data_IF_532400076108
#
_entry.id   IF_532400076108
#
_cell.length_a   1.000
_cell.length_b   1.000
_cell.length_c   1.000
_cell.angle_alpha   90.00
_cell.angle_beta   90.00
_cell.angle_gamma   90.00
#
_symmetry.space_group_name_H-M   'P 1'
#
loop_
_entity.id
_entity.type
_entity.pdbx_description
1 polymer ?
#
# COMPACT_ATOMS: atom_id res chain seq x y z
N UNK A 1 -43.17 5.61 -0.64
CA UNK A 1 -42.17 5.27 0.77
C UNK A 1 -41.16 5.88 0.79
N UNK A 2 -40.43 6.64 1.27
CA UNK A 2 -38.87 6.57 2.12
C UNK A 2 -37.95 5.76 2.64
N UNK A 3 -37.17 5.16 2.10
CA UNK A 3 -36.44 3.81 2.12
C UNK A 3 -35.94 3.81 3.36
N UNK A 4 -35.78 3.71 4.64
CA UNK A 4 -35.30 4.17 5.56
C UNK A 4 -33.48 3.66 5.48
N UNK A 5 -32.90 5.08 6.34
CA UNK A 5 -31.37 4.64 5.86
C UNK A 5 -30.41 3.59 6.94
N UNK A 6 -30.40 2.93 5.58
CA UNK A 6 -29.84 1.50 6.47
C UNK A 6 -28.56 1.72 7.63
N UNK A 7 -28.64 1.42 8.95
CA UNK A 7 -27.47 1.34 9.70
C UNK A 7 -26.85 0.66 9.77
N UNK A 8 -25.29 1.15 9.01
CA UNK A 8 -24.10 0.52 9.23
C UNK A 8 -23.62 -0.44 10.39
N UNK A 9 -23.87 -1.50 10.27
CA UNK A 9 -23.37 -2.78 10.12
C UNK A 9 -22.50 -3.47 11.00
N UNK A 10 -21.10 -2.04 10.75
CA UNK A 10 -19.64 -2.76 11.07
C UNK A 10 -19.86 -1.60 12.14
N UNK A 11 -19.58 -2.82 12.89
CA UNK A 11 -19.26 -2.52 14.58
C UNK A 11 -17.70 -3.11 14.65
N UNK A 12 -16.98 -2.26 16.15
CA UNK A 12 -15.66 -2.90 16.26
C UNK A 12 -15.27 -4.22 16.78
N UNK A 13 -16.49 -4.88 17.48
CA UNK A 13 -16.63 -6.28 17.45
C UNK A 13 -16.15 -7.11 16.69
N UNK A 14 -17.15 -6.86 15.20
CA UNK A 14 -17.25 -7.12 14.38
C UNK A 14 -15.85 -7.10 13.11
N UNK A 15 -15.05 -6.23 13.55
CA UNK A 15 -13.89 -5.73 12.87
C UNK A 15 -12.36 -6.72 13.62
N UNK A 16 -12.79 -6.77 14.80
CA UNK A 16 -11.60 -7.90 15.62
C UNK A 16 -12.17 -8.73 15.36
N UNK A 17 -13.37 -9.31 14.68
CA UNK A 17 -13.22 -11.13 14.02
C UNK A 17 -12.87 -11.59 12.83
N UNK A 18 -12.38 -10.45 12.22
CA UNK A 18 -11.38 -10.26 11.25
C UNK A 18 -9.95 -10.44 11.01
N UNK A 19 -9.66 -9.74 12.37
CA UNK A 19 -7.95 -9.87 12.47
C UNK A 19 -7.95 -11.38 12.52
N UNK A 20 -6.40 -11.81 12.07
CA UNK A 20 -5.80 -12.97 12.23
C UNK A 20 -4.61 -12.54 12.52
N UNK A 21 -4.01 -12.68 13.96
CA UNK A 21 -2.44 -12.77 13.85
C UNK A 21 -1.90 -13.95 13.34
N UNK A 22 -0.86 -13.03 12.53
CA UNK A 22 0.04 -14.25 11.65
C UNK A 22 1.26 -13.57 11.81
N UNK A 23 1.91 -14.33 12.06
CA UNK A 23 3.85 -13.86 12.25
C UNK A 23 4.48 -13.63 10.92
N UNK A 24 4.91 -12.42 10.78
CA UNK A 24 5.52 -12.69 9.62
C UNK A 24 6.94 -13.01 9.37
N UNK A 25 6.52 -14.63 8.23
CA UNK A 25 7.90 -15.30 8.20
C UNK A 25 9.22 -14.37 7.35
N UNK A 26 8.81 -13.56 7.25
CA UNK A 26 9.21 -12.33 6.36
C UNK A 26 9.30 -13.02 5.05
N UNK A 27 9.96 -12.63 3.58
CA UNK A 27 9.88 -12.69 1.92
C UNK A 27 10.03 -14.42 1.76
N UNK A 28 8.93 -14.70 0.79
CA UNK A 28 9.81 -15.80 0.55
C UNK A 28 10.70 -16.34 -0.14
N UNK A 29 10.99 -17.49 -0.33
CA UNK A 29 12.33 -17.76 -0.92
C UNK A 29 13.23 -17.51 -1.91
N UNK A 30 12.22 -17.02 -2.60
CA UNK A 30 12.43 -16.69 -4.02
C UNK A 30 12.57 -15.13 -4.83
N UNK A 31 12.05 -14.66 -3.45
CA UNK A 31 11.96 -13.11 -2.95
C UNK A 31 13.62 -12.09 -2.77
N UNK A 32 14.29 -11.60 -3.70
CA UNK A 32 15.38 -10.68 -3.84
C UNK A 32 14.96 -9.76 -3.05
N UNK A 33 15.57 -8.89 -2.01
CA UNK A 33 15.23 -7.68 -0.98
C UNK A 33 16.59 -6.65 -1.66
N UNK A 34 16.54 -5.78 -1.91
CA UNK A 34 17.15 -4.89 -2.37
C UNK A 34 17.49 -4.43 -1.16
N UNK A 35 18.86 -4.11 -0.96
CA UNK A 35 19.72 -3.90 0.68
C UNK A 35 19.25 -2.13 0.64
N UNK A 36 19.30 -1.20 2.02
CA UNK A 36 19.55 -0.31 2.11
C UNK A 36 20.00 0.80 1.03
N UNK A 37 21.43 0.11 1.20
CA UNK A 37 22.37 0.84 -0.10
C UNK A 37 21.64 1.04 -1.55
N UNK A 38 21.10 -0.14 -1.74
CA UNK A 38 20.47 -0.62 -3.48
C UNK A 38 19.25 0.88 -3.40
N UNK A 39 18.34 0.62 -2.12
CA UNK A 39 17.25 1.59 -2.30
C UNK A 39 17.24 2.91 -2.08
N UNK A 40 18.83 3.50 -1.48
CA UNK A 40 18.83 4.52 -1.38
C UNK A 40 19.90 5.53 -2.64
N UNK A 41 20.22 4.10 -3.95
CA UNK A 41 20.86 4.38 -5.02
C UNK A 41 19.70 5.24 -5.76
N UNK A 42 18.26 3.62 -5.99
CA UNK A 42 17.36 4.08 -6.50
C UNK A 42 16.63 5.31 -6.13
N UNK A 43 16.22 5.77 -4.61
CA UNK A 43 15.76 7.06 -4.65
C UNK A 43 16.35 8.27 -4.97
N UNK A 44 17.62 8.17 -5.16
CA UNK A 44 18.55 9.36 -5.90
C UNK A 44 18.38 9.52 -6.93
N UNK A 45 18.76 8.20 -8.03
CA UNK A 45 18.29 8.33 -9.28
C UNK A 45 16.66 9.14 -9.44
N UNK A 46 16.04 8.27 -9.05
CA UNK A 46 14.35 9.27 -9.05
C UNK A 46 14.30 10.37 -8.83
N UNK A 47 14.73 10.94 -7.24
CA UNK A 47 14.97 11.90 -7.57
C UNK A 47 15.78 12.77 -8.36
N UNK A 48 17.12 12.59 -9.00
CA UNK A 48 17.80 13.23 -10.20
C UNK A 48 16.89 13.83 -11.48
N UNK A 49 15.39 12.67 -11.65
CA UNK A 49 15.07 13.10 -12.47
C UNK A 49 13.99 13.79 -12.44
N UNK A 50 13.77 14.37 -11.12
CA UNK A 50 12.84 15.50 -11.04
C UNK A 50 12.91 16.98 -11.51
N UNK A 51 12.44 17.64 -12.48
CA UNK A 51 12.55 18.98 -12.98
C UNK A 51 12.93 19.85 -11.59
N UNK A 52 14.22 20.86 -12.17
CA UNK A 52 15.10 21.26 -11.11
C UNK A 52 14.06 22.87 -10.19
N UNK A 53 14.19 22.58 -8.58
CA UNK A 53 13.41 23.14 -7.80
C UNK A 53 12.08 23.04 -7.79
N UNK A 54 11.49 21.49 -8.32
CA UNK A 54 10.27 21.00 -8.25
C UNK A 54 10.00 20.20 -6.85
N UNK A 55 8.97 19.98 -6.24
CA UNK A 55 8.53 19.31 -5.31
C UNK A 55 8.50 17.58 -6.14
N UNK A 56 8.73 16.56 -5.42
CA UNK A 56 8.23 15.34 -5.65
C UNK A 56 6.94 14.92 -5.60
N UNK A 57 5.93 14.22 -6.22
CA UNK A 57 4.64 13.97 -6.18
C UNK A 57 4.65 12.28 -6.16
N UNK A 58 4.53 11.62 -5.22
CA UNK A 58 4.09 10.45 -5.61
C UNK A 58 2.67 10.54 -5.37
N UNK A 59 2.61 9.79 -6.28
CA UNK A 59 0.80 8.58 -6.60
C UNK A 59 0.62 7.60 -5.47
N UNK A 60 -0.38 7.35 -4.59
CA UNK A 60 -0.39 6.61 -3.36
C UNK A 60 -1.78 5.78 -4.57
N UNK A 61 -1.69 4.42 -4.76
CA UNK A 61 -2.64 3.57 -4.97
C UNK A 61 -2.90 2.43 -3.90
N UNK A 62 -2.91 2.25 -3.29
CA UNK A 62 -2.98 0.97 -2.51
C UNK A 62 -2.31 1.50 -0.99
N UNK A 63 -1.54 0.95 -0.52
CA UNK A 63 -1.64 0.99 1.69
C UNK A 63 -0.94 2.95 1.93
N UNK A 64 -0.31 2.89 0.96
CA UNK A 64 0.13 4.39 1.16
C UNK A 64 -1.05 5.44 1.40
N UNK A 65 -2.37 4.82 0.85
CA UNK A 65 -3.49 5.67 1.00
C UNK A 65 -3.84 6.17 2.61
N UNK A 66 -3.62 5.16 3.52
CA UNK A 66 -4.22 5.30 4.47
C UNK A 66 -3.00 4.84 5.63
N UNK A 67 -1.95 4.28 5.60
CA UNK A 67 -0.07 4.44 6.30
C UNK A 67 0.70 4.92 5.15
N UNK A 68 0.65 6.38 5.30
CA UNK A 68 2.19 6.77 4.73
C UNK A 68 3.12 6.30 5.17
N UNK A 69 4.07 6.07 4.22
CA UNK A 69 6.07 5.25 4.74
C UNK A 69 6.50 6.44 5.01
N UNK A 70 6.31 7.77 4.57
CA UNK A 70 6.73 8.82 4.95
C UNK A 70 6.13 10.06 5.00
N UNK A 71 6.84 11.32 5.96
CA UNK A 71 6.46 12.35 6.07
C UNK A 71 6.24 13.12 4.97
N UNK A 72 5.01 13.85 4.58
CA UNK A 72 4.74 14.86 3.42
C UNK A 72 4.00 16.29 4.01
N UNK A 73 4.24 17.40 3.23
CA UNK A 73 3.85 18.66 3.73
C UNK A 73 2.23 18.49 2.88
N UNK A 74 2.06 17.78 1.84
CA UNK A 74 0.63 18.27 0.95
C UNK A 74 -0.02 17.05 0.51
N UNK A 75 -1.09 16.73 0.66
CA UNK A 75 -1.79 15.51 0.13
C UNK A 75 -2.71 15.48 -0.74
N UNK A 76 -3.02 15.01 -2.51
CA UNK A 76 -4.25 15.69 -2.73
C UNK A 76 -4.82 14.94 -3.60
N UNK A 77 -5.83 14.42 -3.51
CA UNK A 77 -6.91 13.64 -4.49
C UNK A 77 -6.17 13.20 -5.94
N UNK A 78 -6.13 12.75 -6.53
CA UNK A 78 -5.52 12.51 -8.11
C UNK A 78 -6.30 11.40 -8.83
N UNK A 79 -6.26 11.20 -9.80
CA UNK A 79 -6.55 10.50 -10.94
C UNK A 79 -5.24 10.28 -11.88
N UNK A 80 -4.99 9.21 -12.87
CA UNK A 80 -3.94 8.86 -13.40
C UNK A 80 -4.52 7.90 -14.51
N UNK A 81 -4.64 8.82 -15.50
CA UNK A 81 -5.54 8.23 -16.89
C UNK A 81 -4.98 7.01 -17.43
N UNK A 82 -5.42 6.59 -18.26
CA UNK A 82 -4.24 5.29 -18.89
C UNK A 82 -4.10 3.52 -18.00
N UNK A 83 -4.32 4.24 -17.09
CA UNK A 83 -3.49 2.91 -15.27
C UNK A 83 -4.90 2.45 -14.58
N UNK A 84 -4.82 1.32 -14.50
CA UNK A 84 -5.80 0.52 -13.73
C UNK A 84 -5.56 -0.65 -12.74
N UNK A 85 -6.41 -0.39 -11.47
CA UNK A 85 -5.53 -1.01 -10.72
C UNK A 85 -6.43 -1.96 -10.45
N UNK A 86 -5.32 -3.11 -10.55
CA UNK A 86 -5.87 -4.47 -10.04
C UNK A 86 -4.80 -5.08 -8.87
N UNK A 87 -5.72 -5.99 -8.65
CA UNK A 87 -5.16 -6.60 -7.28
C UNK A 87 -4.51 -8.43 -8.43
N UNK A 88 -3.35 -7.85 -8.46
CA UNK A 88 -2.37 -9.06 -9.00
C UNK A 88 -1.15 -9.14 -8.94
N UNK A 89 -0.83 -9.09 -7.40
CA UNK A 89 0.45 -9.37 -6.93
C UNK A 89 0.35 -9.93 -6.18
N UNK A 90 0.94 -11.53 -6.05
CA UNK A 90 0.92 -12.33 -5.10
C UNK A 90 1.85 -12.03 -4.05
N UNK A 91 1.36 -12.13 -2.77
CA UNK A 91 1.55 -11.48 -1.37
C UNK A 91 1.78 -12.86 -0.51
N UNK A 92 3.27 -13.13 -0.34
CA UNK A 92 3.34 -14.33 0.39
C UNK A 92 4.00 -13.80 2.21
N UNK A 93 3.68 -12.20 2.01
CA UNK A 93 3.97 -11.68 3.34
C UNK A 93 2.64 -10.53 3.74
N UNK A 94 2.82 -10.05 4.82
CA UNK A 94 2.06 -9.19 5.17
C UNK A 94 0.35 -9.40 5.74
N UNK A 95 -0.28 -9.53 3.90
CA UNK A 95 -1.51 -9.93 3.87
C UNK A 95 -1.87 -11.13 3.11
N UNK A 96 -1.06 -11.94 3.71
CA UNK A 96 -1.34 -13.23 2.89
C UNK A 96 0.58 -14.30 3.93
N UNK A 97 0.21 -15.62 3.71
CA UNK A 97 1.78 -16.49 4.29
C UNK A 97 2.16 -17.29 3.38
N UNK A 98 3.27 -17.96 3.13
CA UNK A 98 3.58 -18.84 2.24
C UNK A 98 2.39 -19.75 2.38
N UNK A 99 1.71 -20.88 3.12
CA UNK A 99 1.20 -21.77 2.93
C UNK A 99 -0.46 -21.22 2.19
N UNK A 100 -0.97 -19.72 2.94
CA UNK A 100 -2.01 -18.82 1.80
C UNK A 100 -1.58 -17.45 1.86
N UNK A 101 -1.40 -17.77 0.41
CA UNK A 101 -0.55 -16.59 -0.38
C UNK A 101 -2.08 -15.05 -0.74
N UNK A 102 -1.79 -13.88 -0.14
CA UNK A 102 -2.97 -12.93 -0.55
C UNK A 102 -3.16 -12.89 -1.92
N UNK A 103 -3.83 -12.36 -2.14
CA UNK A 103 -4.57 -12.20 -3.71
C UNK A 103 -3.14 -12.50 -4.57
#
# INVERSE_FOLDING_TARGET
>A
MPRARRQMALTADLVARTIRATESTGPGPDIVRNTETEWNAIVREMLATRPDGRDVWIFAYGSLLWNPAVEHVEERAGVVPGWHRSFCIRLQDWRGTVDQPGL
#
